data_IF_441270264452
#
_entry.id   IF_441270264452
#
_cell.length_a   1.000
_cell.length_b   1.000
_cell.length_c   1.000
_cell.angle_alpha   90.00
_cell.angle_beta   90.00
_cell.angle_gamma   90.00
#
_symmetry.space_group_name_H-M   'P 1'
#
loop_
_entity.id
_entity.type
_entity.pdbx_description
1 polymer ?
#
# COMPACT_ATOMS: atom_id res chain seq x y z
N UNK A 1 1.82 20.36 -1.74
CA UNK A 1 1.17 19.09 -2.23
C UNK A 1 2.17 17.96 -3.16
N UNK A 2 2.17 18.73 -4.27
CA UNK A 2 2.98 18.07 -5.03
C UNK A 2 4.48 16.77 -4.70
N UNK A 3 5.05 18.01 -3.94
CA UNK A 3 6.32 17.61 -3.53
C UNK A 3 6.21 16.21 -2.53
N UNK A 4 5.23 16.39 -1.79
CA UNK A 4 4.60 15.65 -0.78
C UNK A 4 4.49 14.25 -1.21
N UNK A 5 3.65 14.18 -2.56
CA UNK A 5 3.12 13.50 -3.09
C UNK A 5 3.86 12.50 -3.88
N UNK A 6 5.12 13.11 -4.48
CA UNK A 6 5.85 12.59 -5.14
C UNK A 6 7.30 11.95 -4.79
N UNK A 7 7.20 12.32 -3.74
CA UNK A 7 8.59 11.45 -2.08
C UNK A 7 7.78 10.68 -1.73
N UNK A 8 6.41 10.19 -0.86
CA UNK A 8 5.54 9.15 -0.41
C UNK A 8 5.95 8.60 -1.99
N UNK A 9 5.38 8.78 -3.22
CA UNK A 9 6.03 7.80 -4.18
C UNK A 9 7.01 6.86 -4.38
N UNK A 10 7.99 7.85 -4.35
CA UNK A 10 9.26 7.07 -4.00
C UNK A 10 9.83 6.37 -2.86
N UNK A 11 9.37 6.71 -1.82
CA UNK A 11 9.04 5.93 -0.81
C UNK A 11 8.72 4.52 -0.91
N UNK A 12 7.12 4.84 -1.52
CA UNK A 12 6.23 3.58 -1.69
C UNK A 12 6.90 2.33 -2.32
N UNK A 13 7.95 2.85 -3.04
CA UNK A 13 8.30 2.05 -4.28
C UNK A 13 9.25 0.78 -3.30
N UNK A 14 10.42 1.26 -2.02
CA UNK A 14 10.75 0.88 -1.32
C UNK A 14 10.50 -0.09 -0.49
N UNK A 15 9.39 0.29 -0.02
CA UNK A 15 7.96 -0.28 1.04
C UNK A 15 7.52 -1.53 0.39
N UNK A 16 7.17 -1.39 -1.17
CA UNK A 16 6.46 -1.84 -1.63
C UNK A 16 6.68 -3.65 -1.55
N UNK A 17 8.17 -3.95 -1.47
CA UNK A 17 8.59 -5.23 -1.65
C UNK A 17 8.28 -5.67 0.07
N UNK A 18 8.29 -4.96 0.47
CA UNK A 18 8.53 -5.34 2.28
C UNK A 18 6.55 -5.91 2.28
N UNK A 19 6.16 -4.77 2.09
CA UNK A 19 4.61 -5.39 2.39
C UNK A 19 3.53 -5.97 1.16
N UNK A 20 4.64 -6.43 0.07
CA UNK A 20 4.07 -7.87 -0.92
C UNK A 20 4.41 -8.88 -0.14
N UNK A 21 5.71 -8.75 0.37
CA UNK A 21 6.30 -10.52 1.63
C UNK A 21 4.56 -10.82 2.24
N UNK A 22 4.50 -9.67 3.10
CA UNK A 22 3.50 -10.05 4.23
C UNK A 22 1.99 -10.14 3.80
N UNK A 23 2.01 -9.55 2.76
CA UNK A 23 0.34 -9.49 1.71
C UNK A 23 0.68 -11.06 1.57
N UNK A 24 1.29 -11.98 0.45
CA UNK A 24 2.04 -12.91 0.71
C UNK A 24 1.70 -14.38 1.28
N UNK A 25 2.19 -13.64 2.08
CA UNK A 25 1.93 -14.79 3.41
C UNK A 25 0.43 -14.79 3.78
N UNK A 26 -0.03 -13.93 4.17
CA UNK A 26 -1.85 -13.52 4.60
C UNK A 26 -2.97 -14.52 3.11
N UNK A 27 -1.96 -14.14 2.04
CA UNK A 27 -2.76 -15.49 1.06
C UNK A 27 -2.20 -16.56 1.54
N UNK A 28 -1.37 -17.15 1.52
CA UNK A 28 -1.45 -18.46 1.91
C UNK A 28 -1.80 -19.06 2.77
N UNK A 29 -2.68 -18.26 4.13
CA UNK A 29 -3.56 -18.73 5.14
C UNK A 29 -4.73 -19.10 4.75
N UNK A 30 -5.36 -18.98 3.88
CA UNK A 30 -6.48 -19.17 3.38
C UNK A 30 -7.49 -18.67 4.04
N UNK A 31 -7.19 -17.10 3.77
CA UNK A 31 -7.86 -15.82 4.01
C UNK A 31 -8.75 -15.81 2.76
N UNK A 32 -10.10 -15.34 3.32
CA UNK A 32 -11.22 -14.85 2.49
C UNK A 32 -10.57 -13.49 1.53
N UNK A 33 -10.62 -13.81 0.11
CA UNK A 33 -9.99 -12.62 -0.65
C UNK A 33 -10.72 -11.06 -0.50
N UNK A 34 -11.80 -11.59 -0.40
CA UNK A 34 -12.24 -10.04 -0.07
C UNK A 34 -11.62 -9.37 1.46
N UNK A 35 -11.00 -10.13 2.39
CA UNK A 35 -10.47 -8.84 3.70
C UNK A 35 -8.92 -8.45 2.75
N UNK A 36 -8.35 -9.39 2.09
CA UNK A 36 -6.73 -9.01 1.49
C UNK A 36 -6.96 -7.25 1.38
N UNK A 37 -7.70 -6.42 0.50
CA UNK A 37 -7.34 -5.16 0.73
C UNK A 37 -7.18 -4.42 0.98
N UNK A 38 -8.15 -4.75 3.02
CA UNK A 38 -8.07 -4.06 3.81
C UNK A 38 -6.50 -4.28 4.52
N UNK A 39 -6.18 -5.51 4.85
CA UNK A 39 -5.22 -6.19 5.61
C UNK A 39 -3.76 -5.36 4.86
N UNK A 40 -3.97 -5.24 3.11
CA UNK A 40 -2.78 -4.66 2.56
C UNK A 40 -2.77 -2.83 3.06
N UNK A 41 -3.88 -2.56 3.03
CA UNK A 41 -3.85 -0.95 3.46
C UNK A 41 -3.48 -0.95 4.97
N UNK A 42 -3.75 -1.67 5.66
CA UNK A 42 -4.10 -1.41 7.24
C UNK A 42 -2.31 -2.06 7.47
N UNK A 43 -1.73 -2.60 6.55
CA UNK A 43 -0.85 -3.27 7.00
C UNK A 43 0.83 -2.16 6.52
N UNK A 44 0.27 -2.00 4.96
CA UNK A 44 0.65 -0.77 4.69
C UNK A 44 1.07 0.55 5.49
N UNK A 45 0.12 0.95 6.21
CA UNK A 45 0.00 1.78 6.69
C UNK A 45 0.57 2.13 7.99
N UNK A 46 0.68 0.73 9.14
CA UNK A 46 1.11 0.07 10.14
C UNK A 46 2.98 0.43 9.98
N UNK A 47 3.09 -0.63 8.25
CA UNK A 47 4.54 -0.53 8.17
C UNK A 47 5.48 1.00 7.72
N UNK A 48 4.58 1.92 7.45
CA UNK A 48 5.08 3.13 7.25
C UNK A 48 4.92 4.13 8.48
N UNK A 49 3.81 3.90 9.68
CA UNK A 49 4.37 4.70 10.85
C UNK A 49 5.15 4.09 11.52
N UNK A 50 5.81 2.71 11.68
CA UNK A 50 6.47 2.05 12.40
C UNK A 50 8.04 2.47 11.66
N UNK A 51 7.99 2.75 10.28
CA UNK A 51 9.20 3.63 10.15
C UNK A 51 9.42 4.50 9.70
N UNK A 52 8.17 5.54 9.97
CA UNK A 52 8.32 7.24 10.10
C UNK A 52 8.72 7.24 12.36
N UNK A 53 8.36 6.19 12.77
CA UNK A 53 9.00 6.17 14.26
C UNK A 53 10.08 5.92 14.37
N UNK A 54 10.52 4.82 13.59
CA UNK A 54 12.53 4.63 14.04
C UNK A 54 13.40 5.55 13.06
N UNK A 55 12.73 6.32 12.20
CA UNK A 55 13.61 7.14 11.38
C UNK A 55 13.59 8.42 12.30
N UNK A 56 12.63 9.16 13.16
CA UNK A 56 12.03 10.19 13.66
C UNK A 56 11.56 11.34 12.41
N UNK A 57 11.34 10.48 11.48
CA UNK A 57 10.93 11.38 10.27
C UNK A 57 8.79 11.31 10.11
N UNK A 58 8.41 12.15 9.07
CA UNK A 58 7.46 12.96 8.90
C UNK A 58 6.35 11.43 8.88
N UNK A 59 5.15 11.56 10.36
CA UNK A 59 4.22 10.11 10.15
C UNK A 59 3.44 10.39 8.76
N UNK A 60 3.17 11.99 8.00
CA UNK A 60 2.10 11.95 7.57
C UNK A 60 2.53 11.19 6.41
N UNK A 61 4.15 11.57 5.62
CA UNK A 61 4.92 11.23 4.23
C UNK A 61 4.42 10.13 4.18
N UNK A 62 4.91 9.04 5.06
CA UNK A 62 5.75 7.66 5.53
C UNK A 62 4.54 6.90 5.45
N UNK A 63 3.28 7.61 6.38
CA UNK A 63 1.78 6.83 6.05
C UNK A 63 1.05 6.86 4.74
N UNK A 64 1.26 7.90 4.11
CA UNK A 64 1.28 7.90 2.40
C UNK A 64 1.38 7.33 1.59
N UNK A 65 2.95 6.93 1.82
CA UNK A 65 3.49 6.24 1.02
C UNK A 65 3.95 4.32 1.15
N UNK A 66 3.19 4.31 3.01
CA UNK A 66 2.58 2.98 3.39
C UNK A 66 1.49 2.57 2.67
N UNK A 67 0.74 3.94 2.37
CA UNK A 67 -1.16 3.15 2.03
C UNK A 67 -0.90 2.94 0.65
N UNK A 68 -0.08 3.99 0.08
CA UNK A 68 0.22 3.86 -1.74
C UNK A 68 0.53 2.83 -1.84
N UNK A 69 1.80 1.89 -1.41
CA UNK A 69 2.43 0.25 -1.37
C UNK A 69 1.59 -0.30 -0.99
N UNK A 70 1.07 -0.35 -0.02
CA UNK A 70 0.06 -1.44 0.50
C UNK A 70 -1.30 -1.53 -0.70
N UNK A 71 -1.88 -0.28 -1.09
CA UNK A 71 -2.65 -0.74 -2.14
C UNK A 71 -1.97 -0.88 -3.34
N UNK A 72 -1.06 -0.87 -3.76
CA UNK A 72 -0.93 -1.12 -4.86
C UNK A 72 -0.15 -2.76 -5.10
N UNK A 73 0.28 -3.59 -3.74
CA UNK A 73 0.45 -4.92 -3.31
C UNK A 73 -0.85 -5.90 -3.25
N UNK A 74 -2.30 -4.85 -3.02
CA UNK A 74 -3.06 -5.83 -2.62
C UNK A 74 -3.54 -5.78 -4.41
N UNK A 75 -3.35 -5.57 -5.57
CA UNK A 75 -3.92 -5.00 -6.89
C UNK A 75 -5.10 -4.46 -6.71
N UNK A 76 -5.29 -3.38 -5.73
CA UNK A 76 -6.47 -2.58 -5.96
C UNK A 76 -6.42 -1.51 -7.11
N UNK A 77 -5.23 -1.17 -7.40
CA UNK A 77 -4.69 -0.01 -8.45
C UNK A 77 -5.16 -0.85 -10.13
N UNK A 78 -4.77 -2.46 -9.98
CA UNK A 78 -5.45 -2.98 -11.27
C UNK A 78 -6.97 -2.89 -11.33
N UNK A 79 -7.91 -3.15 -9.82
CA UNK A 79 -8.85 -3.61 -9.79
C UNK A 79 -10.05 -2.08 -10.46
N UNK A 80 -8.61 -0.80 -9.98
CA UNK A 80 -9.48 0.31 -10.09
C UNK A 80 -9.77 0.76 -12.03
N UNK A 81 -8.58 0.38 -12.61
CA UNK A 81 -8.51 0.31 -13.64
C UNK A 81 -9.16 -0.41 -14.71
N UNK A 82 -9.20 -1.97 -14.24
CA UNK A 82 -10.30 -2.32 -14.56
C UNK A 82 -11.74 -2.02 -14.77
N UNK A 83 -11.99 -1.15 -13.55
CA UNK A 83 -13.59 -0.81 -13.20
C UNK A 83 -13.70 0.32 -13.97
N UNK A 84 -12.92 1.17 -14.45
CA UNK A 84 -12.63 2.51 -15.03
C UNK A 84 -12.35 2.16 -16.49
N UNK A 85 -11.78 1.05 -17.41
CA UNK A 85 -12.39 0.33 -18.79
C UNK A 85 -13.06 -0.23 -18.96
N UNK A 86 -14.47 -1.15 -17.88
CA UNK A 86 -15.40 -1.46 -18.00
C UNK A 86 -16.76 -0.33 -18.13
N UNK A 87 -16.22 0.75 -17.67
CA UNK A 87 -17.12 2.03 -17.77
C UNK A 87 -17.31 2.77 -19.12
N UNK A 88 -16.50 2.46 -19.90
CA UNK A 88 -16.40 3.20 -21.00
C UNK A 88 -16.35 2.75 -22.17
N UNK A 89 -17.37 1.20 -21.94
CA UNK A 89 -17.70 0.84 -23.23
C UNK A 89 -19.57 0.88 -23.61
#
# INVERSE_FOLDING_TARGET
METVLNEAVALSAVMAPVIAIFVQLFKTADLNKRWLPFISIGLGIAVGVVFALAGGDDLFLYGLAGLLSGAASSGLYDSVKSVKSAKGE
#
